data_IF_749898011466
#
_entry.id   IF_749898011466
#
_cell.length_a   1.000
_cell.length_b   1.000
_cell.length_c   1.000
_cell.angle_alpha   90.00
_cell.angle_beta   90.00
_cell.angle_gamma   90.00
#
_symmetry.space_group_name_H-M   'P 1'
#
loop_
_entity.id
_entity.type
_entity.pdbx_description
1 polymer ?
#
# COMPACT_ATOMS: atom_id res chain seq x y z
N UNK A 1 27.51 -36.92 9.30
CA UNK A 1 28.14 -37.29 7.72
C UNK A 1 28.59 -38.86 8.14
N UNK A 2 27.75 -39.56 6.83
CA UNK A 2 28.38 -40.86 6.78
C UNK A 2 29.21 -40.80 5.67
N UNK A 3 30.47 -41.23 5.90
CA UNK A 3 30.94 -42.05 4.11
C UNK A 3 30.71 -43.49 4.18
N UNK A 4 30.12 -43.80 3.16
CA UNK A 4 30.12 -45.30 2.68
C UNK A 4 30.97 -45.63 1.28
N UNK A 5 31.29 -46.91 1.68
CA UNK A 5 32.46 -47.41 0.65
C UNK A 5 31.41 -48.45 -0.05
N UNK A 6 31.39 -48.46 -1.64
CA UNK A 6 30.61 -49.38 -2.16
C UNK A 6 31.43 -51.13 -2.54
N UNK A 7 33.01 -50.98 -1.51
CA UNK A 7 33.40 -52.25 -1.76
C UNK A 7 33.59 -52.67 -0.16
N UNK A 8 33.60 -53.62 0.24
CA UNK A 8 34.09 -54.49 1.66
C UNK A 8 35.23 -53.54 2.09
N UNK A 9 35.07 -53.39 3.63
CA UNK A 9 35.77 -52.75 5.14
C UNK A 9 37.54 -52.27 4.44
N UNK A 10 37.85 -51.51 3.79
CA UNK A 10 39.08 -51.10 3.36
C UNK A 10 39.27 -49.87 4.73
N UNK A 11 40.15 -50.89 5.34
CA UNK A 11 41.18 -49.99 6.39
C UNK A 11 41.54 -48.04 5.62
N UNK A 12 41.28 -47.54 5.92
CA UNK A 12 42.14 -46.48 5.61
C UNK A 12 43.45 -46.01 6.15
N UNK A 13 44.02 -45.54 5.16
CA UNK A 13 45.55 -44.96 5.42
C UNK A 13 45.50 -44.19 6.57
N UNK A 14 46.31 -43.79 7.12
CA UNK A 14 47.23 -42.48 7.79
C UNK A 14 46.08 -40.98 7.08
N UNK A 15 47.04 -41.13 5.80
CA UNK A 15 46.61 -40.10 4.99
C UNK A 15 45.44 -39.86 4.55
N UNK A 16 44.87 -41.07 4.63
CA UNK A 16 43.25 -40.98 3.80
C UNK A 16 42.42 -40.57 5.11
N UNK A 17 43.17 -40.76 6.03
CA UNK A 17 42.06 -40.21 7.42
C UNK A 17 42.59 -38.88 7.62
N UNK A 18 43.11 -38.58 8.03
CA UNK A 18 43.73 -37.41 8.10
C UNK A 18 42.75 -36.14 7.03
N UNK A 19 42.89 -36.67 6.00
CA UNK A 19 41.97 -35.61 4.33
C UNK A 19 40.68 -35.82 5.04
N UNK A 20 39.72 -37.16 5.38
CA UNK A 20 38.61 -37.31 5.48
C UNK A 20 37.95 -36.58 6.48
N UNK A 21 38.69 -36.68 8.08
CA UNK A 21 38.73 -35.85 9.30
C UNK A 21 38.93 -34.15 8.34
N UNK A 22 39.14 -33.93 7.78
CA UNK A 22 40.06 -32.03 7.17
C UNK A 22 38.61 -32.29 6.08
N UNK A 23 38.52 -33.18 5.14
CA UNK A 23 36.95 -32.51 4.48
C UNK A 23 35.60 -32.65 5.63
N UNK A 24 35.45 -33.51 6.13
CA UNK A 24 34.67 -33.23 7.10
C UNK A 24 34.43 -32.26 8.16
N UNK A 25 35.32 -31.71 8.72
CA UNK A 25 35.36 -30.22 9.75
C UNK A 25 34.94 -29.23 8.25
N UNK A 26 35.50 -28.81 6.84
CA UNK A 26 34.97 -27.92 6.38
C UNK A 26 33.50 -28.28 6.41
N UNK A 27 32.79 -29.28 5.58
CA UNK A 27 31.81 -29.59 5.99
C UNK A 27 30.73 -28.92 6.83
N UNK A 28 31.21 -29.34 7.69
CA UNK A 28 30.63 -29.12 9.14
C UNK A 28 30.47 -27.44 9.15
N UNK A 29 32.50 -26.76 9.10
CA UNK A 29 32.09 -25.45 9.00
C UNK A 29 31.06 -24.49 8.19
N UNK A 30 31.05 -24.90 6.70
CA UNK A 30 29.97 -24.72 5.46
C UNK A 30 28.84 -25.06 5.79
N UNK A 31 28.36 -25.84 6.85
CA UNK A 31 27.32 -26.06 7.29
C UNK A 31 26.38 -25.50 7.97
N UNK A 32 27.39 -25.02 9.16
CA UNK A 32 26.74 -24.23 10.86
C UNK A 32 26.72 -22.38 10.41
N UNK A 33 28.16 -22.49 8.82
CA UNK A 33 27.83 -21.09 8.28
C UNK A 33 26.90 -20.48 7.77
N UNK A 34 26.30 -21.79 6.73
CA UNK A 34 25.37 -21.56 6.19
C UNK A 34 23.58 -21.34 7.49
N UNK A 35 24.06 -22.16 8.25
CA UNK A 35 22.96 -22.16 9.12
C UNK A 35 22.29 -20.70 10.11
N UNK A 36 24.22 -20.27 10.21
CA UNK A 36 24.06 -19.01 10.58
C UNK A 36 23.32 -17.80 10.29
N UNK A 37 23.97 -17.47 8.57
CA UNK A 37 23.44 -16.84 7.54
C UNK A 37 22.15 -16.63 7.62
N UNK A 38 21.52 -17.83 7.80
CA UNK A 38 19.98 -18.06 7.73
C UNK A 38 19.17 -17.55 8.74
N UNK A 39 19.91 -18.01 10.11
CA UNK A 39 19.34 -17.64 11.49
C UNK A 39 19.47 -15.62 11.34
N UNK A 40 20.64 -15.38 11.19
CA UNK A 40 20.85 -13.76 10.58
C UNK A 40 19.90 -12.93 9.73
N UNK A 41 19.89 -14.02 9.05
CA UNK A 41 18.56 -13.23 8.22
C UNK A 41 17.05 -13.18 8.42
N UNK A 42 16.85 -14.03 9.10
CA UNK A 42 15.20 -14.38 10.00
C UNK A 42 15.24 -13.35 10.98
N UNK A 43 16.59 -13.41 11.84
CA UNK A 43 16.53 -12.08 13.02
C UNK A 43 16.26 -11.12 12.72
N UNK A 44 17.09 -10.23 11.66
CA UNK A 44 17.06 -8.98 10.43
C UNK A 44 15.77 -8.60 9.87
N UNK A 45 15.47 -9.84 9.65
CA UNK A 45 13.41 -9.49 9.00
C UNK A 45 12.75 -9.38 9.83
N UNK A 46 13.02 -9.73 11.08
CA UNK A 46 11.78 -9.93 12.41
C UNK A 46 12.01 -8.46 13.14
N UNK A 47 13.35 -8.32 13.36
CA UNK A 47 13.83 -6.85 13.75
C UNK A 47 13.48 -5.82 13.08
N UNK A 48 13.29 -5.34 11.65
CA UNK A 48 12.91 -4.91 10.62
C UNK A 48 11.70 -4.91 11.07
N UNK A 49 11.16 -5.67 11.16
CA UNK A 49 9.21 -5.94 10.97
C UNK A 49 8.95 -5.42 12.17
N UNK A 50 9.60 -5.83 13.20
CA UNK A 50 8.76 -5.15 14.46
C UNK A 50 9.26 -3.61 14.81
N UNK A 51 10.62 -3.00 14.21
CA UNK A 51 10.92 -1.52 14.31
C UNK A 51 10.05 -0.86 13.76
N UNK A 52 9.45 -1.63 12.28
CA UNK A 52 8.17 -0.27 11.35
C UNK A 52 7.23 -0.64 12.38
N UNK A 53 6.27 -1.94 12.62
CA UNK A 53 5.27 -1.89 13.57
C UNK A 53 5.55 -1.26 15.14
N UNK A 54 6.97 -0.80 15.50
CA UNK A 54 6.58 0.20 16.82
C UNK A 54 6.65 1.78 15.61
N UNK A 55 7.34 1.95 14.89
CA UNK A 55 7.25 2.93 13.82
C UNK A 55 5.63 3.66 13.98
N UNK A 56 4.95 2.53 13.25
CA UNK A 56 4.30 2.79 12.89
C UNK A 56 2.53 3.01 14.12
N UNK A 57 2.49 2.42 15.12
CA UNK A 57 2.05 2.46 16.29
C UNK A 57 2.66 3.96 17.16
N UNK A 58 3.56 4.51 17.12
CA UNK A 58 3.80 5.86 17.42
C UNK A 58 3.51 6.99 16.55
N UNK A 59 3.47 6.63 15.15
CA UNK A 59 2.88 7.48 14.13
C UNK A 59 1.59 7.72 14.08
N UNK A 60 1.02 6.50 13.86
CA UNK A 60 -1.00 6.34 14.08
C UNK A 60 -1.41 6.98 15.52
N UNK A 61 -0.93 7.09 16.50
CA UNK A 61 -1.13 7.69 17.69
C UNK A 61 -1.20 9.11 17.67
N UNK A 62 -0.04 9.38 17.45
CA UNK A 62 0.19 11.05 16.79
C UNK A 62 -1.01 11.18 15.87
N UNK A 63 -0.84 10.76 15.14
CA UNK A 63 -2.19 11.11 13.54
C UNK A 63 -3.67 11.15 13.69
N UNK A 64 -4.09 10.20 14.73
CA UNK A 64 -4.71 10.02 15.24
C UNK A 64 -5.24 11.27 16.75
N UNK A 65 -4.27 11.41 17.64
CA UNK A 65 -4.83 12.26 18.49
C UNK A 65 -5.25 13.86 17.87
N UNK A 66 -4.27 13.98 16.94
CA UNK A 66 -4.92 15.63 16.15
C UNK A 66 -6.11 15.90 15.81
N UNK A 67 -6.92 14.82 14.76
CA UNK A 67 -8.00 15.13 14.77
C UNK A 67 -9.01 14.83 15.95
N UNK A 68 -8.81 14.02 16.47
CA UNK A 68 -9.75 13.84 17.95
C UNK A 68 -9.98 15.18 19.04
N UNK A 69 -8.32 15.90 18.60
CA UNK A 69 -8.30 17.31 19.51
C UNK A 69 -9.29 18.01 19.20
N UNK A 70 -8.99 18.60 17.87
CA UNK A 70 -9.84 19.27 17.08
C UNK A 70 -11.64 18.71 17.43
N UNK A 71 -12.07 17.53 17.15
CA UNK A 71 -13.29 17.06 17.61
C UNK A 71 -13.54 17.67 19.23
N UNK A 72 -13.03 17.68 19.61
CA UNK A 72 -13.29 17.48 21.41
C UNK A 72 -13.33 18.92 21.74
N UNK A 73 -12.04 19.76 21.11
CA UNK A 73 -11.81 21.52 21.47
C UNK A 73 -13.47 21.60 20.25
N UNK A 74 -13.84 21.65 19.51
CA UNK A 74 -15.27 22.24 18.81
C UNK A 74 -16.49 22.26 19.74
N UNK A 75 -16.50 20.16 20.32
CA UNK A 75 -17.49 20.24 21.00
C UNK A 75 -17.29 20.62 22.62
N UNK A 76 -16.09 20.65 22.54
CA UNK A 76 -16.10 22.06 24.28
C UNK A 76 -16.73 23.40 23.83
N UNK A 77 -15.87 23.98 22.72
CA UNK A 77 -16.77 25.16 22.30
C UNK A 77 -18.22 25.39 22.45
N UNK A 78 -18.70 24.21 21.90
CA UNK A 78 -20.52 24.41 21.37
C UNK A 78 -20.89 24.26 22.50
N UNK A 79 -20.54 23.21 23.35
CA UNK A 79 -21.12 22.66 25.05
C UNK A 79 -21.37 24.07 26.03
N UNK A 80 -20.06 25.05 25.84
CA UNK A 80 -19.76 25.87 26.98
C UNK A 80 -19.98 27.66 26.17
N UNK A 81 -20.06 27.69 25.42
CA UNK A 81 -20.30 29.30 24.52
C UNK A 81 -21.42 29.19 23.60
N UNK A 82 -22.23 27.80 23.26
CA UNK A 82 -23.30 28.02 22.37
C UNK A 82 -24.13 29.31 22.21
N UNK A 83 -24.39 29.60 23.84
CA UNK A 83 -25.33 31.09 23.47
C UNK A 83 -24.81 31.95 23.21
N UNK A 84 -23.66 32.11 23.35
CA UNK A 84 -22.81 33.65 22.68
C UNK A 84 -22.27 33.14 21.09
N UNK A 85 -22.58 32.56 20.42
CA UNK A 85 -21.98 32.22 19.41
C UNK A 85 -23.35 32.74 18.32
N UNK A 86 -22.64 32.72 16.98
CA UNK A 86 -23.70 32.64 15.83
C UNK A 86 -24.24 31.85 15.37
N UNK A 87 -24.97 31.51 14.66
CA UNK A 87 -25.47 30.23 13.87
C UNK A 87 -24.63 29.78 13.22
N UNK A 88 -23.65 30.54 12.41
CA UNK A 88 -22.71 30.46 11.44
C UNK A 88 -21.44 29.98 12.33
N UNK A 89 -20.99 30.58 13.78
CA UNK A 89 -19.95 29.68 14.48
C UNK A 89 -20.19 28.46 14.46
N UNK A 90 -21.48 28.30 15.17
CA UNK A 90 -21.99 27.19 15.24
C UNK A 90 -22.12 25.97 14.35
N UNK A 91 -22.47 26.48 12.94
CA UNK A 91 -22.42 25.29 11.74
C UNK A 91 -20.84 24.86 11.68
N UNK A 92 -20.18 26.05 11.77
CA UNK A 92 -18.77 25.95 11.57
C UNK A 92 -17.97 24.62 11.72
N UNK A 93 -18.18 25.08 13.51
CA UNK A 93 -17.84 24.04 14.33
C UNK A 93 -18.48 22.09 14.53
N UNK A 94 -19.77 22.48 14.07
CA UNK A 94 -20.55 20.91 13.80
C UNK A 94 -19.48 20.71 12.25
N UNK A 95 -19.30 21.25 11.22
CA UNK A 95 -18.61 20.65 10.15
C UNK A 95 -17.48 20.58 10.38
N UNK A 96 -16.68 21.18 11.37
CA UNK A 96 -15.15 20.54 11.86
C UNK A 96 -15.07 19.61 12.54
N UNK A 97 -16.24 18.96 13.38
CA UNK A 97 -16.35 17.72 13.51
C UNK A 97 -16.65 16.63 13.05
N UNK A 98 -17.25 16.90 12.42
CA UNK A 98 -18.04 16.04 10.59
C UNK A 98 -16.75 15.50 10.04
N UNK A 99 -15.94 16.56 9.53
CA UNK A 99 -15.03 16.36 8.89
C UNK A 99 -13.56 16.07 9.17
N UNK A 100 -13.53 15.86 10.87
CA UNK A 100 -12.39 15.24 11.61
C UNK A 100 -12.67 13.95 12.13
N UNK A 101 -14.45 13.91 12.40
CA UNK A 101 -14.47 12.47 12.33
C UNK A 101 -14.91 11.31 11.03
N UNK A 102 -14.67 12.29 10.08
CA UNK A 102 -14.48 11.40 8.94
C UNK A 102 -12.98 11.15 8.26
N UNK A 103 -12.37 11.92 8.57
CA UNK A 103 -10.92 11.73 8.53
C UNK A 103 -10.41 10.27 9.73
N UNK A 104 -11.17 10.74 10.93
CA UNK A 104 -10.57 9.70 11.72
C UNK A 104 -10.81 8.45 11.44
N UNK A 105 -12.74 8.18 10.62
CA UNK A 105 -12.52 6.75 10.32
C UNK A 105 -11.82 6.36 9.48
N UNK A 106 -11.53 6.95 8.28
CA UNK A 106 -10.21 6.90 7.40
C UNK A 106 -9.16 6.41 7.50
N UNK A 107 -8.78 6.87 8.96
CA UNK A 107 -7.42 6.40 9.48
C UNK A 107 -7.35 4.97 9.90
N UNK A 108 -8.80 4.79 10.60
CA UNK A 108 -8.69 3.59 11.10
C UNK A 108 -9.01 2.44 9.71
N UNK A 109 -9.66 3.03 9.12
CA UNK A 109 -10.12 2.06 8.08
C UNK A 109 -8.71 1.41 7.04
N UNK A 110 -7.33 2.31 6.93
CA UNK A 110 -6.00 2.43 6.52
C UNK A 110 -5.29 1.31 7.37
N UNK A 111 -5.57 1.47 8.57
CA UNK A 111 -4.83 0.66 9.97
C UNK A 111 -5.33 -0.58 9.63
N UNK A 112 -6.74 -0.92 9.38
CA UNK A 112 -7.15 -2.27 9.48
C UNK A 112 -6.82 -2.74 8.46
N UNK A 113 -6.73 -2.23 7.42
CA UNK A 113 -6.35 -2.34 5.68
C UNK A 113 -5.09 -3.37 5.89
N UNK A 114 -4.06 -2.31 6.79
CA UNK A 114 -2.79 -2.64 6.65
C UNK A 114 -2.06 -3.96 7.46
N UNK A 115 -3.33 -3.99 8.71
CA UNK A 115 -2.63 -5.25 9.85
C UNK A 115 -3.59 -6.58 9.14
N UNK A 116 -4.40 -6.38 8.19
CA UNK A 116 -4.65 -7.68 7.12
C UNK A 116 -3.83 -7.77 6.42
N UNK A 117 -3.36 -6.99 5.80
CA UNK A 117 -2.15 -7.88 4.88
C UNK A 117 -0.80 -7.80 5.27
N UNK A 118 -0.54 -7.59 6.49
CA UNK A 118 0.45 -8.29 7.58
C UNK A 118 0.72 -9.25 8.17
N UNK A 119 -0.36 -10.20 8.07
CA UNK A 119 -0.29 -11.22 8.79
C UNK A 119 0.05 -12.30 7.40
N UNK A 120 1.24 -13.05 7.47
CA UNK A 120 1.77 -13.92 7.02
C UNK A 120 0.33 -15.28 7.33
N UNK A 121 -0.31 -15.83 6.15
CA UNK A 121 -1.06 -17.11 6.34
C UNK A 121 -2.69 -16.20 6.38
N UNK A 122 -2.86 -14.87 5.49
CA UNK A 122 -4.18 -14.92 5.10
C UNK A 122 -4.38 -15.49 3.62
N UNK A 123 -4.73 -16.80 3.47
CA UNK A 123 -5.21 -17.44 2.25
C UNK A 123 -5.72 -15.74 1.65
N UNK A 124 -5.56 -14.96 0.50
CA UNK A 124 -6.05 -14.13 -0.13
C UNK A 124 -7.65 -14.83 -0.93
N UNK A 125 -8.94 -14.85 -0.25
CA UNK A 125 -10.09 -15.52 -0.57
C UNK A 125 -9.76 -14.97 -2.06
N UNK A 126 -9.28 -14.97 -3.21
CA UNK A 126 -9.19 -14.47 -4.58
C UNK A 126 -10.62 -14.92 -5.77
N UNK A 127 -10.90 -14.23 -6.09
CA UNK A 127 -12.10 -15.01 -7.70
C UNK A 127 -12.03 -13.58 -8.83
N UNK A 128 -12.62 -14.48 -9.38
CA UNK A 128 -12.81 -13.67 -10.78
C UNK A 128 -13.89 -12.37 -11.04
N UNK A 129 -12.95 -11.40 -11.31
CA UNK A 129 -13.87 -10.23 -11.34
C UNK A 129 -13.57 -9.27 -12.83
N UNK A 130 -14.12 -8.35 -12.56
CA UNK A 130 -14.42 -7.57 -14.02
C UNK A 130 -13.36 -6.27 -13.91
N UNK A 131 -12.46 -6.06 -14.40
CA UNK A 131 -11.81 -4.47 -14.46
C UNK A 131 -13.15 -3.32 -14.16
N UNK A 132 -14.05 -3.29 -15.01
CA UNK A 132 -15.11 -2.68 -15.46
C UNK A 132 -15.81 -2.59 -13.97
N UNK A 133 -16.32 -3.61 -12.98
CA UNK A 133 -16.66 -3.68 -11.97
C UNK A 133 -16.14 -3.17 -10.92
N UNK A 134 -14.57 -3.23 -11.07
CA UNK A 134 -13.45 -2.79 -9.61
C UNK A 134 -13.52 -1.00 -10.33
N UNK A 135 -13.43 -0.99 -11.18
CA UNK A 135 -13.40 0.79 -11.51
C UNK A 135 -14.68 1.45 -11.28
N UNK A 136 -15.87 0.72 -11.56
CA UNK A 136 -17.30 1.05 -11.48
C UNK A 136 -17.08 1.07 -10.14
N UNK A 137 -16.74 0.06 -8.80
CA UNK A 137 -17.01 0.26 -7.67
C UNK A 137 -16.21 1.20 -7.03
N UNK A 138 -15.10 1.46 -7.06
CA UNK A 138 -14.25 2.42 -6.46
C UNK A 138 -15.00 4.12 -6.98
N UNK A 139 -15.71 4.37 -8.09
CA UNK A 139 -15.69 5.68 -9.12
C UNK A 139 -16.96 5.60 -8.66
N UNK A 140 -18.22 4.95 -7.87
CA UNK A 140 -19.50 5.23 -7.41
C UNK A 140 -18.83 5.65 -5.90
N UNK A 141 -18.17 4.71 -5.13
CA UNK A 141 -17.22 5.28 -3.63
C UNK A 141 -16.89 6.59 -3.89
N UNK A 142 -15.85 7.25 -4.74
CA UNK A 142 -15.77 8.27 -4.69
C UNK A 142 -16.92 9.19 -4.83
N UNK A 143 -17.39 9.55 -6.10
CA UNK A 143 -18.74 10.12 -6.18
C UNK A 143 -20.11 9.92 -4.43
N UNK A 144 -19.35 9.61 -3.90
CA UNK A 144 -20.20 9.38 -2.31
C UNK A 144 -19.46 10.39 -1.07
N UNK A 145 -18.34 10.32 -1.61
CA UNK A 145 -17.52 11.41 -0.85
C UNK A 145 -17.31 12.91 -1.12
N UNK A 146 -17.02 12.71 -2.88
CA UNK A 146 -16.60 13.90 -3.54
C UNK A 146 -17.88 14.11 -4.81
N UNK A 147 -18.72 14.26 -4.07
CA UNK A 147 -20.02 14.50 -5.36
C UNK A 147 -19.82 15.07 -7.18
N UNK A 148 -18.60 16.65 -6.23
CA UNK A 148 -18.57 17.03 -7.52
C UNK A 148 -16.62 17.19 -8.55
N UNK A 149 -16.71 15.66 -7.92
CA UNK A 149 -15.58 15.68 -8.71
C UNK A 149 -16.13 14.79 -9.95
N UNK A 150 -15.56 15.56 -11.09
CA UNK A 150 -15.68 14.57 -12.22
C UNK A 150 -14.81 13.41 -12.76
N UNK A 151 -14.95 12.06 -13.08
CA UNK A 151 -14.10 10.78 -12.94
C UNK A 151 -14.65 10.52 -14.72
N UNK A 152 -14.19 10.96 -15.56
CA UNK A 152 -13.51 10.31 -16.94
C UNK A 152 -13.21 8.75 -16.99
N UNK A 153 -13.89 7.65 -17.45
CA UNK A 153 -13.68 6.70 -17.60
C UNK A 153 -13.57 5.61 -18.98
N UNK A 154 -12.66 4.93 -19.29
CA UNK A 154 -12.54 4.65 -20.52
C UNK A 154 -11.92 3.13 -20.30
N UNK A 155 -12.39 2.42 -20.96
CA UNK A 155 -12.54 1.05 -20.70
C UNK A 155 -11.74 0.24 -22.23
N UNK A 156 -11.31 -0.34 -21.98
CA UNK A 156 -11.65 -1.79 -23.49
C UNK A 156 -13.15 -1.85 -23.90
N UNK A 157 -13.27 -2.56 -25.10
CA UNK A 157 -15.06 -3.02 -25.69
C UNK A 157 -14.46 -4.31 -25.04
N UNK A 158 -13.87 -5.00 -24.60
CA UNK A 158 -13.24 -6.53 -24.39
C UNK A 158 -13.15 -6.77 -22.67
N UNK A 159 -14.17 -6.87 -22.17
CA UNK A 159 -14.38 -7.11 -20.69
C UNK A 159 -12.95 -8.04 -20.34
N UNK A 160 -12.36 -7.51 -19.56
CA UNK A 160 -11.08 -8.01 -18.62
C UNK A 160 -11.45 -8.37 -17.47
N UNK A 161 -11.32 -9.76 -17.02
CA UNK A 161 -11.28 -10.20 -15.60
C UNK A 161 -9.99 -10.83 -14.88
N UNK A 162 -9.76 -10.33 -13.87
CA UNK A 162 -8.70 -10.30 -13.13
C UNK A 162 -9.11 -11.25 -11.87
N UNK A 163 -8.17 -12.54 -11.38
CA UNK A 163 -8.34 -13.36 -10.13
C UNK A 163 -7.30 -12.24 -9.31
N UNK A 164 -8.36 -12.04 -8.46
CA UNK A 164 -7.68 -11.10 -7.74
C UNK A 164 -8.39 -11.10 -6.10
N UNK A 165 -8.02 -10.46 -5.01
CA UNK A 165 -9.30 -10.20 -3.69
C UNK A 165 -10.12 -8.79 -4.12
N UNK A 166 -11.38 -8.90 -4.77
CA UNK A 166 -11.86 -8.18 -5.16
C UNK A 166 -11.63 -6.55 -4.41
N UNK A 167 -12.06 -7.05 -2.95
CA UNK A 167 -12.43 -5.56 -2.14
C UNK A 167 -11.31 -4.86 -1.94
N UNK A 168 -10.14 -5.75 -1.86
CA UNK A 168 -8.44 -5.22 -1.63
C UNK A 168 -8.36 -4.73 -2.93
N UNK A 169 -8.16 -4.68 -4.34
CA UNK A 169 -8.31 -4.32 -5.42
C UNK A 169 -9.15 -3.09 -6.03
N UNK A 170 -10.35 -3.00 -5.53
CA UNK A 170 -11.23 -1.99 -5.37
C UNK A 170 -10.83 -0.78 -4.35
N UNK A 171 -10.34 -0.96 -3.29
CA UNK A 171 -9.51 -0.49 -2.16
C UNK A 171 -8.21 0.25 -2.54
N UNK A 172 -7.67 -0.18 -3.37
CA UNK A 172 -6.19 0.24 -4.23
C UNK A 172 -6.76 1.27 -5.00
N UNK A 173 -7.41 0.56 -5.99
CA UNK A 173 -8.17 1.76 -6.95
C UNK A 173 -8.59 2.65 -6.26
N UNK A 174 -9.61 3.02 -5.44
CA UNK A 174 -10.07 4.09 -4.76
C UNK A 174 -9.31 4.54 -3.81
N UNK A 175 -8.03 4.10 -3.73
CA UNK A 175 -6.93 5.14 -2.96
C UNK A 175 -6.13 6.23 -3.88
N UNK A 176 -5.95 5.49 -5.01
CA UNK A 176 -5.34 6.26 -6.19
C UNK A 176 -6.52 7.20 -6.56
N UNK A 177 -7.78 6.83 -7.05
CA UNK A 177 -8.74 8.08 -6.96
C UNK A 177 -9.44 9.45 -6.38
N UNK A 178 -8.78 8.39 -4.96
CA UNK A 178 -9.24 9.60 -3.86
C UNK A 178 -7.85 10.84 -3.99
N UNK A 179 -6.88 10.31 -3.81
CA UNK A 179 -5.40 11.13 -4.05
C UNK A 179 -5.92 12.01 -5.48
N UNK A 180 -5.94 11.73 -6.46
CA UNK A 180 -5.90 12.04 -7.60
C UNK A 180 -7.31 13.67 -7.59
N UNK A 181 -8.48 12.88 -6.92
CA UNK A 181 -9.24 13.90 -6.39
C UNK A 181 -8.91 14.89 -5.91
N UNK A 182 -8.02 14.44 -4.82
CA UNK A 182 -7.17 15.78 -4.00
C UNK A 182 -6.48 16.72 -4.63
N UNK A 183 -5.91 16.54 -5.26
CA UNK A 183 -4.61 16.92 -6.07
C UNK A 183 -4.86 17.97 -7.19
N UNK A 184 -6.45 17.33 -8.06
CA UNK A 184 -6.83 18.13 -9.24
C UNK A 184 -7.39 19.66 -8.58
N UNK A 185 -7.60 20.25 -10.08
CA UNK A 185 -8.15 21.10 -9.83
C UNK A 185 -9.95 21.21 -9.88
N UNK A 186 -10.85 22.03 -9.07
CA UNK A 186 -12.30 21.26 -8.96
C UNK A 186 -12.91 21.23 -10.49
N UNK A 187 -12.17 22.25 -11.19
CA UNK A 187 -12.66 22.24 -12.90
C UNK A 187 -12.01 20.53 -13.94
N UNK A 188 -11.12 20.34 -13.51
CA UNK A 188 -10.70 19.01 -14.21
C UNK A 188 -10.75 18.08 -13.73
N UNK A 189 -11.38 16.89 -14.51
CA UNK A 189 -11.53 15.73 -14.54
C UNK A 189 -10.51 14.89 -14.23
N UNK A 190 -10.54 14.30 -13.31
CA UNK A 190 -9.99 12.92 -12.89
C UNK A 190 -9.98 11.46 -14.19
N UNK A 191 -9.07 11.46 -14.93
CA UNK A 191 -9.34 9.88 -15.83
C UNK A 191 -8.54 8.80 -15.44
N UNK A 192 -9.62 7.44 -15.37
CA UNK A 192 -9.22 6.78 -15.24
C UNK A 192 -8.95 5.61 -16.33
N UNK A 193 -8.32 4.88 -16.56
CA UNK A 193 -8.21 4.10 -18.42
C UNK A 193 -7.46 2.81 -17.68
N UNK A 194 -8.55 2.19 -18.65
CA UNK A 194 -8.13 0.36 -18.34
C UNK A 194 -7.60 0.13 -19.88
N UNK A 195 -6.08 -0.78 -20.04
CA UNK A 195 -6.17 -1.52 -20.82
C UNK A 195 -5.60 -2.83 -20.90
N UNK A 196 -5.32 -3.55 -22.10
CA UNK A 196 -4.54 -4.77 -21.81
C UNK A 196 -2.86 -4.37 -22.45
N UNK A 197 -2.27 -5.18 -21.41
CA UNK A 197 -1.07 -4.89 -21.57
C UNK A 197 -0.31 -6.58 -22.25
N UNK A 198 -0.12 -6.89 -23.16
CA UNK A 198 0.28 -8.26 -23.68
C UNK A 198 -1.52 -9.06 -22.99
N UNK A 199 -0.79 -10.57 -23.82
CA UNK A 199 -2.24 -11.17 -23.33
C UNK A 199 -2.21 -11.37 -21.58
N UNK A 200 -1.28 -11.17 -21.21
CA UNK A 200 -1.21 -11.91 -19.58
C UNK A 200 -1.53 -10.92 -18.58
N UNK A 201 -1.53 -9.46 -18.56
CA UNK A 201 -1.42 -8.17 -17.73
C UNK A 201 -2.43 -7.32 -18.30
N UNK A 202 -3.38 -6.38 -17.30
CA UNK A 202 -4.17 -5.15 -17.50
C UNK A 202 -3.27 -4.38 -17.09
N UNK A 203 -3.26 -3.18 -17.88
CA UNK A 203 -2.74 -2.06 -17.11
C UNK A 203 -3.85 -0.94 -16.68
N UNK A 204 -4.40 -0.13 -15.48
CA UNK A 204 -4.72 0.39 -15.26
C UNK A 204 -3.84 1.78 -14.72
N UNK A 205 -4.68 2.89 -15.60
CA UNK A 205 -4.26 4.25 -15.35
C UNK A 205 -5.00 5.10 -14.99
N UNK A 206 -4.53 6.01 -13.98
CA UNK A 206 -5.35 7.34 -13.10
C UNK A 206 -4.57 8.38 -13.22
N UNK A 207 -5.14 9.10 -13.76
CA UNK A 207 -4.29 10.53 -14.25
C UNK A 207 -5.02 11.93 -13.42
N UNK A 208 -4.19 12.65 -12.84
CA UNK A 208 -5.07 13.91 -12.61
C UNK A 208 -4.42 15.06 -13.22
N UNK A 209 -4.93 16.14 -13.09
CA UNK A 209 -4.17 17.66 -13.38
C UNK A 209 -3.61 18.55 -12.36
N UNK A 210 -3.20 17.94 -11.61
CA UNK A 210 -2.98 18.60 -10.13
C UNK A 210 -0.88 18.74 -10.44
N UNK A 211 0.00 19.63 -9.24
CA UNK A 211 0.61 19.95 -9.39
C UNK A 211 1.73 19.55 -9.77
N UNK A 212 0.85 17.92 -9.95
CA UNK A 212 2.07 16.77 -10.38
C UNK A 212 3.31 16.54 -9.51
N UNK A 213 4.59 15.25 -9.49
CA UNK A 213 5.13 14.67 -8.73
C UNK A 213 6.78 14.89 -9.16
N UNK A 214 7.43 15.76 -8.64
CA UNK A 214 9.03 15.98 -8.98
C UNK A 214 9.58 14.15 -9.34
N UNK A 215 10.39 14.25 -10.72
CA UNK A 215 11.06 12.93 -10.84
C UNK A 215 11.75 12.07 -9.50
N UNK A 216 12.88 12.59 -8.56
CA UNK A 216 13.20 12.21 -7.81
C UNK A 216 12.51 12.12 -6.75
N UNK A 217 11.21 12.31 -6.25
CA UNK A 217 10.04 11.73 -5.55
C UNK A 217 9.31 10.93 -5.50
N UNK A 218 8.81 10.53 -6.93
CA UNK A 218 8.16 9.27 -7.64
C UNK A 218 8.21 7.98 -6.86
N UNK A 219 9.22 7.75 -6.60
CA UNK A 219 9.28 6.44 -6.04
C UNK A 219 9.17 6.78 -4.56
N UNK A 220 9.62 7.72 -3.25
CA UNK A 220 9.38 8.12 -1.93
C UNK A 220 7.65 8.16 -1.95
N UNK A 221 6.96 8.49 -3.14
CA UNK A 221 5.50 8.78 -2.67
C UNK A 221 4.88 7.48 -2.34
N UNK A 222 4.95 6.46 -2.43
CA UNK A 222 5.13 4.88 -1.80
C UNK A 222 5.26 4.48 -0.34
N UNK A 223 6.40 5.38 -0.04
CA UNK A 223 6.70 4.99 1.25
C UNK A 223 6.01 5.49 2.49
N UNK A 224 6.11 4.12 3.65
CA UNK A 224 5.51 4.90 4.90
C UNK A 224 5.34 6.44 5.51
N UNK A 225 4.05 7.15 5.32
CA UNK A 225 4.17 8.68 6.19
C UNK A 225 4.94 9.50 5.21
N UNK A 226 5.30 8.85 4.30
CA UNK A 226 5.60 10.32 3.19
C UNK A 226 4.75 11.26 2.53
N UNK A 227 4.95 12.46 2.62
CA UNK A 227 3.98 13.63 2.12
C UNK A 227 5.05 14.59 1.82
N UNK A 228 4.60 15.34 0.40
CA UNK A 228 4.87 16.44 0.20
C UNK A 228 4.98 17.75 0.78
N UNK A 229 6.04 18.15 1.34
CA UNK A 229 5.98 19.26 2.28
C UNK A 229 5.54 20.50 1.58
N UNK A 230 4.12 20.25 0.97
CA UNK A 230 3.74 22.18 0.16
C UNK A 230 2.52 22.77 1.26
N UNK A 231 2.61 23.77 1.94
CA UNK A 231 1.90 24.56 2.78
C UNK A 231 0.75 24.00 3.59
N UNK A 232 0.52 23.80 4.72
CA UNK A 232 -0.80 23.64 5.33
C UNK A 232 -0.48 22.03 5.75
N UNK A 233 0.01 21.87 6.83
CA UNK A 233 -0.07 20.09 7.31
C UNK A 233 -1.72 19.98 7.76
N UNK A 234 -2.33 20.44 7.31
CA UNK A 234 -3.36 19.75 7.58
C UNK A 234 -4.61 19.64 6.46
N UNK A 235 -4.31 19.56 4.87
CA UNK A 235 -5.66 19.46 3.95
C UNK A 235 -5.03 17.88 3.54
N UNK A 236 -3.67 17.15 3.82
CA UNK A 236 -3.35 16.06 2.74
C UNK A 236 -2.92 15.05 3.31
N UNK A 237 -3.68 14.34 3.64
CA UNK A 237 -3.28 13.00 4.05
C UNK A 237 -2.43 12.20 4.89
N UNK A 238 -2.54 10.83 5.37
CA UNK A 238 -2.02 10.10 5.91
C UNK A 238 -0.19 9.62 5.62
N UNK A 239 -0.10 9.59 4.41
CA UNK A 239 1.00 9.02 3.22
C UNK A 239 1.53 7.83 3.93
N UNK A 240 -0.26 7.14 4.17
CA UNK A 240 -0.37 5.98 3.98
C UNK A 240 -1.15 5.29 2.90
N UNK A 241 -1.85 5.95 2.42
CA UNK A 241 -2.84 5.61 1.25
C UNK A 241 -1.96 5.19 0.16
N UNK A 242 -1.20 5.51 -0.40
CA UNK A 242 -0.26 5.22 -1.55
C UNK A 242 0.77 3.63 -1.15
N UNK A 243 0.90 3.44 0.61
CA UNK A 243 1.64 2.45 0.71
C UNK A 243 0.76 1.45 0.64
N UNK A 244 0.01 1.36 1.06
CA UNK A 244 -1.12 0.48 1.35
C UNK A 244 -1.83 -0.14 -0.56
N UNK A 245 -1.47 1.13 -1.39
CA UNK A 245 -1.64 0.43 -2.63
C UNK A 245 -1.25 -0.47 -3.31
N UNK A 246 0.17 -0.12 -2.70
CA UNK A 246 2.17 -0.75 -2.87
C UNK A 246 1.51 -2.20 -2.68
N UNK A 247 1.62 -2.03 -1.26
CA UNK A 247 1.31 -3.37 -0.76
C UNK A 247 -0.13 -4.36 -1.03
N UNK A 248 -1.14 -3.83 -1.16
CA UNK A 248 -2.16 -4.87 -2.39
C UNK A 248 -1.92 -5.15 -3.82
N UNK A 249 -1.18 -4.16 -4.01
CA UNK A 249 -1.22 -4.37 -5.91
C UNK A 249 0.26 -5.61 -5.61
N UNK A 250 1.23 -5.38 -4.70
CA UNK A 250 2.70 -6.48 -4.68
C UNK A 250 1.93 -7.73 -4.27
N UNK A 251 0.81 -7.76 -3.09
CA UNK A 251 0.49 -9.20 -2.85
C UNK A 251 -0.44 -9.81 -3.70
N UNK A 252 -0.93 -8.89 -4.76
CA UNK A 252 -1.61 -9.74 -5.96
C UNK A 252 -0.32 -10.09 -7.26
N UNK A 253 0.84 -9.64 -7.20
CA UNK A 253 1.99 -9.81 -8.06
C UNK A 253 2.57 -8.74 -9.22
N UNK A 254 1.88 -7.66 -8.70
CA UNK A 254 1.57 -6.62 -9.71
C UNK A 254 2.67 -5.97 -9.33
N UNK A 255 2.49 -4.40 -10.12
CA UNK A 255 3.73 -3.03 -9.72
C UNK A 255 2.51 -1.81 -9.75
N UNK A 256 3.30 -0.91 -8.82
CA UNK A 256 2.63 -0.01 -9.33
C UNK A 256 3.84 1.27 -9.66
N UNK A 257 3.22 2.33 -10.24
CA UNK A 257 4.82 3.33 -10.47
C UNK A 257 3.99 4.98 -10.82
N UNK A 258 4.57 5.63 -10.85
CA UNK A 258 4.39 7.50 -10.75
C UNK A 258 5.08 8.23 -11.95
N UNK A 259 4.45 8.87 -12.92
CA UNK A 259 4.59 9.60 -14.01
C UNK A 259 4.39 10.74 -13.63
N UNK A 260 4.81 11.75 -14.85
CA UNK A 260 4.14 13.04 -15.01
C UNK A 260 2.84 12.71 -16.26
N UNK A 261 1.87 13.27 -15.57
CA UNK A 261 0.80 13.45 -16.21
C UNK A 261 1.17 14.15 -17.97
N UNK A 262 0.13 13.77 -19.02
CA UNK A 262 0.00 14.55 -20.22
C UNK A 262 0.47 15.72 -20.20
N UNK A 263 1.16 16.36 -21.08
CA UNK A 263 1.96 17.65 -20.97
C UNK A 263 2.51 18.05 -20.06
N UNK A 264 3.11 17.10 -19.23
CA UNK A 264 3.71 17.79 -17.73
C UNK A 264 2.89 18.46 -16.69
N UNK A 265 1.39 18.21 -16.96
CA UNK A 265 0.71 18.82 -15.48
C UNK A 265 0.06 17.34 -15.09
N UNK A 266 -0.08 17.43 -13.95
CA UNK A 266 -0.35 16.34 -13.28
C UNK A 266 0.58 15.30 -12.88
N UNK A 267 -0.16 14.27 -12.04
CA UNK A 267 0.59 12.70 -12.05
C UNK A 267 -0.26 11.72 -12.55
N UNK A 268 0.02 11.45 -12.93
CA UNK A 268 -0.24 9.53 -13.65
C UNK A 268 0.54 8.91 -12.57
N UNK A 269 -1.02 7.87 -12.39
CA UNK A 269 -0.39 6.15 -11.52
C UNK A 269 -0.01 5.59 -12.54
N UNK A 270 -0.03 4.48 -12.26
CA UNK A 270 0.34 3.28 -13.33
C UNK A 270 0.22 2.16 -12.80
N UNK A 271 -0.78 1.61 -12.72
CA UNK A 271 -1.13 0.10 -12.00
C UNK A 271 -1.05 -1.04 -12.78
N UNK A 272 -0.21 -1.99 -13.08
CA UNK A 272 -0.28 -3.54 -13.59
C UNK A 272 -0.64 -4.83 -12.86
N UNK A 273 -1.69 -5.23 -13.06
CA UNK A 273 -1.81 -6.77 -12.66
C UNK A 273 -1.69 -7.44 -13.53
N UNK A 274 -1.35 -9.07 -13.07
CA UNK A 274 -1.68 -10.00 -14.02
C UNK A 274 -3.01 -10.90 -14.14
N UNK A 275 -3.13 -10.67 -15.35
CA UNK A 275 -4.48 -11.57 -15.47
C UNK A 275 -5.09 -12.84 -14.63
N UNK A 276 -3.89 -13.91 -15.18
CA UNK A 276 -3.95 -15.18 -14.22
C UNK A 276 -3.34 -15.32 -13.42
N UNK A 277 -3.50 -16.15 -12.46
CA UNK A 277 -2.50 -16.81 -11.27
C UNK A 277 -1.04 -17.29 -12.15
N UNK A 278 -0.30 -16.64 -11.30
CA UNK A 278 1.18 -16.47 -11.45
C UNK A 278 1.91 -18.20 -11.19
N UNK A 279 1.87 -19.30 -11.76
CA UNK A 279 1.97 -20.52 -11.35
C UNK A 279 3.38 -20.31 -10.32
N UNK A 280 3.08 -20.50 -9.16
CA UNK A 280 3.95 -20.77 -8.24
C UNK A 280 5.69 -21.98 -8.51
#
# INVERSE_FOLDING_TARGET
VGIYFKDEVVSLNFEQKKLTESVIEYIAQAALRTQLVNELEQAKVTSETERLRSALLSSVSHDLRSPLASIIGAADTLAHFKAEMSEQDQQDLLETIHLEGERLDRYIQNLLDMTRLGHEGLSLKRDWIGVDELIGSATRRLKRYKPDTQVLVELPEQTISLYVHPALVEQAIFNVLENAANFSPPDEPVMIRASLLFEDEVKIEIEDRGTGIPEEERNRIFDMFYTMERGDRGKFGTGLGLTIVKAIIGAHMGTIEAFSGRQNKGTLIQIKLPIHPVKE
#
